data_IF_289269985566
#
_entry.id   IF_289269985566
#
_cell.length_a   1.000
_cell.length_b   1.000
_cell.length_c   1.000
_cell.angle_alpha   90.00
_cell.angle_beta   90.00
_cell.angle_gamma   90.00
#
_symmetry.space_group_name_H-M   'P 1'
#
loop_
_entity.id
_entity.type
_entity.pdbx_description
1 polymer ?
#
# COMPACT_ATOMS: atom_id res chain seq x y z
N UNK A 1 -2.48 -22.64 -2.60
CA UNK A 1 -1.96 -21.17 -2.37
C UNK A 1 -1.62 -20.55 -0.99
N UNK A 2 -0.69 -20.30 -0.29
CA UNK A 2 -0.84 -19.68 1.06
C UNK A 2 -0.82 -18.52 0.55
N UNK A 3 -2.15 -17.81 1.12
CA UNK A 3 -2.00 -16.38 1.25
C UNK A 3 -1.73 -15.31 2.38
N UNK A 4 -0.25 -14.72 2.71
CA UNK A 4 0.29 -14.45 3.04
C UNK A 4 0.14 -13.30 3.60
N UNK A 5 -1.21 -12.79 4.25
CA UNK A 5 -1.16 -11.22 4.02
C UNK A 5 -0.70 -10.17 5.68
N UNK A 6 0.41 -9.71 4.72
CA UNK A 6 0.92 -8.94 5.67
C UNK A 6 0.36 -7.53 5.87
N UNK A 7 -0.45 -7.47 7.13
CA UNK A 7 -0.84 -5.98 7.92
C UNK A 7 0.11 -5.64 8.28
N UNK A 8 0.32 -4.40 7.88
CA UNK A 8 1.61 -3.27 9.15
C UNK A 8 0.35 -2.85 9.96
N UNK A 9 1.32 -2.76 11.23
CA UNK A 9 -0.23 -2.37 12.20
C UNK A 9 -0.92 -0.84 12.43
N UNK A 10 -1.48 -0.86 12.58
CA UNK A 10 -2.06 0.50 12.92
C UNK A 10 -2.97 -0.33 14.72
N UNK A 11 -2.43 0.00 15.77
CA UNK A 11 -3.80 0.01 16.99
C UNK A 11 -4.56 0.68 16.31
N UNK A 12 -5.18 0.17 17.67
CA UNK A 12 -6.61 0.98 17.32
C UNK A 12 -6.45 1.72 19.70
N UNK A 13 -5.24 2.30 19.66
CA UNK A 13 -5.36 2.47 20.90
C UNK A 13 -4.40 4.38 20.96
N UNK A 14 -5.03 4.85 22.18
CA UNK A 14 -4.49 6.39 22.35
C UNK A 14 -3.15 6.85 22.46
N UNK A 15 -1.95 5.95 22.08
CA UNK A 15 -0.78 6.63 21.80
C UNK A 15 -0.06 7.01 20.69
N UNK A 16 -0.97 7.87 20.10
CA UNK A 16 -0.71 8.95 19.70
C UNK A 16 -1.00 10.29 20.65
N UNK A 17 -0.13 11.30 21.13
CA UNK A 17 -0.74 11.60 21.79
C UNK A 17 -1.46 13.31 21.01
N UNK A 18 -2.73 13.12 22.10
CA UNK A 18 -3.84 13.87 21.16
C UNK A 18 -4.58 14.42 19.80
N UNK A 19 -5.05 13.22 19.09
CA UNK A 19 -6.53 13.84 18.72
C UNK A 19 -7.38 13.16 17.96
N UNK A 20 -8.77 12.59 18.84
CA UNK A 20 -9.87 12.14 18.68
C UNK A 20 -9.90 11.72 16.91
N UNK A 21 -9.05 11.30 16.60
CA UNK A 21 -9.18 10.29 14.93
C UNK A 21 -9.70 8.92 15.19
N UNK A 22 -9.38 8.09 16.16
CA UNK A 22 -9.82 6.07 16.06
C UNK A 22 -11.48 6.31 16.20
N UNK A 23 -12.47 7.28 16.48
CA UNK A 23 -13.85 6.91 16.95
C UNK A 23 -13.96 6.64 15.05
N UNK A 24 -13.31 7.51 14.50
CA UNK A 24 -13.81 8.07 12.78
C UNK A 24 -13.28 6.65 12.09
N UNK A 25 -12.60 6.05 12.42
CA UNK A 25 -11.98 4.53 11.50
C UNK A 25 -12.76 3.42 11.75
N UNK A 26 -13.92 3.39 12.45
CA UNK A 26 -14.84 2.10 12.36
C UNK A 26 -15.99 2.22 11.24
N UNK A 27 -16.12 3.38 10.22
CA UNK A 27 -16.71 3.92 9.74
C UNK A 27 -15.97 3.54 8.27
N UNK A 28 -14.71 3.05 8.44
CA UNK A 28 -14.09 3.19 7.04
C UNK A 28 -14.51 1.47 6.57
N UNK A 29 -14.23 0.83 7.34
CA UNK A 29 -13.84 -0.82 7.56
C UNK A 29 -15.19 -1.90 7.97
N UNK A 30 -15.28 -2.77 6.90
CA UNK A 30 -16.60 -3.51 7.00
C UNK A 30 -15.84 -4.94 8.55
N UNK A 31 -14.60 -4.91 8.21
CA UNK A 31 -14.06 -5.67 9.03
C UNK A 31 -14.01 -5.50 10.77
N UNK A 32 -14.34 -4.20 11.06
CA UNK A 32 -13.99 -3.63 12.38
C UNK A 32 -15.06 -3.32 12.81
N UNK A 33 -15.92 -3.39 14.01
CA UNK A 33 -17.01 -2.57 14.85
C UNK A 33 -16.10 -1.37 16.10
N UNK A 34 -17.19 -0.72 16.59
CA UNK A 34 -16.54 -0.07 17.76
C UNK A 34 -16.22 -1.19 19.19
N UNK A 35 -16.91 -2.56 19.19
CA UNK A 35 -16.05 -3.11 20.74
C UNK A 35 -14.66 -3.80 19.94
N UNK A 36 -13.96 -3.43 19.26
CA UNK A 36 -12.63 -3.48 18.56
C UNK A 36 -11.84 -2.47 19.24
N UNK A 37 -12.22 -1.60 19.58
CA UNK A 37 -11.37 -0.63 20.04
C UNK A 37 -10.75 -1.25 21.34
N UNK A 38 -9.17 -0.97 21.36
CA UNK A 38 -8.05 -1.65 21.91
C UNK A 38 -7.11 -2.67 21.27
N UNK A 39 -7.84 -3.36 20.61
CA UNK A 39 -7.32 -4.68 19.96
C UNK A 39 -6.66 -4.05 18.60
N UNK A 40 -5.84 -4.91 18.25
CA UNK A 40 -4.86 -5.19 16.74
C UNK A 40 -5.79 -5.32 15.94
N UNK A 41 -5.06 -4.27 14.56
CA UNK A 41 -6.60 -4.22 13.44
C UNK A 41 -6.20 -5.84 12.78
N UNK A 42 -4.28 -6.69 12.93
CA UNK A 42 -4.16 -7.60 12.50
C UNK A 42 -5.16 -8.82 12.96
N UNK A 43 -4.93 -8.97 14.19
CA UNK A 43 -5.32 -10.10 15.27
C UNK A 43 -7.32 -9.88 14.97
N UNK A 44 -7.82 -9.01 14.99
CA UNK A 44 -8.71 -9.18 13.97
C UNK A 44 -9.47 -9.04 12.89
N UNK A 45 -8.48 -8.86 12.21
CA UNK A 45 -8.86 -9.12 10.78
C UNK A 45 -8.30 -10.57 10.44
N UNK A 46 -7.68 -11.63 11.21
CA UNK A 46 -7.28 -13.01 11.52
C UNK A 46 -8.44 -13.22 11.92
N UNK A 47 -9.01 -12.91 12.97
CA UNK A 47 -10.22 -13.89 13.23
C UNK A 47 -11.59 -13.84 12.24
N UNK A 48 -11.49 -12.29 11.85
CA UNK A 48 -12.61 -12.22 10.77
C UNK A 48 -12.58 -13.39 9.20
N UNK A 49 -11.30 -13.08 8.77
CA UNK A 49 -10.77 -14.39 8.07
C UNK A 49 -10.79 -15.70 8.41
N UNK A 50 -10.41 -16.36 9.43
CA UNK A 50 -10.36 -17.41 9.39
C UNK A 50 -12.19 -18.03 9.90
N UNK A 51 -13.00 -17.01 10.43
CA UNK A 51 -14.55 -16.79 10.67
C UNK A 51 -14.74 -16.87 8.60
N UNK A 52 -14.68 -16.55 7.97
CA UNK A 52 -15.38 -16.00 6.65
C UNK A 52 -14.71 -17.43 5.57
N UNK A 53 -13.28 -17.86 5.98
CA UNK A 53 -13.23 -19.35 5.14
C UNK A 53 -11.98 -19.66 6.22
N UNK A 54 -12.57 -20.66 6.87
CA UNK A 54 -11.74 -21.50 7.47
C UNK A 54 -10.36 -22.32 6.82
N UNK A 55 -10.48 -22.70 5.73
CA UNK A 55 -9.53 -23.46 4.80
C UNK A 55 -8.65 -22.30 4.29
N UNK A 56 -8.54 -21.14 4.68
CA UNK A 56 -7.22 -20.43 4.04
C UNK A 56 -6.64 -19.90 5.64
N UNK A 57 -5.24 -20.53 5.56
CA UNK A 57 -4.40 -19.93 6.17
C UNK A 57 -4.18 -18.34 6.13
N UNK A 58 -4.26 -17.78 7.68
CA UNK A 58 -4.23 -16.18 7.62
C UNK A 58 -2.86 -16.37 8.55
N UNK A 59 -1.78 -15.69 8.23
CA UNK A 59 -0.70 -15.26 9.43
C UNK A 59 -0.49 -14.41 9.45
N UNK A 60 -0.71 -13.72 10.29
CA UNK A 60 -0.19 -12.50 11.08
C UNK A 60 1.03 -12.26 12.02
N UNK A 61 1.63 -10.77 10.86
CA UNK A 61 3.20 -10.51 11.54
C UNK A 61 2.99 -9.37 12.00
N UNK A 62 2.81 -9.37 13.68
CA UNK A 62 2.41 -7.97 14.48
C UNK A 62 3.71 -7.33 14.47
N UNK A 63 4.29 -6.16 13.75
CA UNK A 63 5.29 -5.65 13.60
C UNK A 63 4.98 -4.50 12.95
N UNK A 64 5.95 -3.28 12.95
CA UNK A 64 5.79 -1.86 12.93
C UNK A 64 7.03 -1.69 11.94
N UNK A 65 6.56 -1.86 10.21
CA UNK A 65 7.88 -1.31 9.52
C UNK A 65 8.49 -0.16 9.82
N UNK A 66 9.99 -0.30 10.01
CA UNK A 66 10.76 0.77 9.93
C UNK A 66 11.78 1.11 8.67
N UNK A 67 11.36 -0.03 8.20
CA UNK A 67 12.79 0.00 7.18
C UNK A 67 13.12 -0.93 6.12
N UNK A 68 13.61 -1.13 5.08
CA UNK A 68 13.63 -2.07 3.67
C UNK A 68 14.02 -3.12 4.54
N UNK A 69 14.65 -3.19 5.35
CA UNK A 69 15.10 -5.25 5.97
C UNK A 69 14.03 -5.46 6.79
N UNK A 70 13.29 -4.59 7.34
CA UNK A 70 12.46 -5.36 7.49
C UNK A 70 11.14 -6.04 6.65
N UNK A 71 11.12 -5.63 5.46
CA UNK A 71 9.97 -5.97 4.68
C UNK A 71 11.24 -7.57 3.76
N UNK A 72 12.50 -6.77 3.77
CA UNK A 72 13.20 -8.36 3.13
C UNK A 72 13.45 -9.59 4.14
N UNK A 73 12.71 -9.35 5.26
CA UNK A 73 13.22 -10.35 6.79
C UNK A 73 12.03 -10.92 6.40
N UNK A 74 10.53 -10.56 5.85
CA UNK A 74 9.49 -10.97 5.57
C UNK A 74 9.41 -11.75 4.47
N UNK A 75 9.94 -11.22 3.39
CA UNK A 75 9.70 -11.82 2.14
C UNK A 75 10.46 -12.86 2.33
N UNK A 76 11.91 -13.35 3.23
CA UNK A 76 12.68 -14.61 3.05
C UNK A 76 11.85 -15.47 4.12
N UNK A 77 11.27 -14.99 5.44
CA UNK A 77 10.59 -15.80 5.95
C UNK A 77 9.29 -16.59 5.08
N UNK A 78 8.45 -15.39 4.57
CA UNK A 78 7.44 -16.24 4.00
C UNK A 78 7.03 -16.68 2.25
N UNK A 79 8.37 -16.06 1.71
CA UNK A 79 8.44 -16.60 0.25
C UNK A 79 6.89 -16.28 -0.70
N UNK A 80 6.51 -15.49 -0.24
CA UNK A 80 5.57 -15.00 -0.95
C UNK A 80 4.99 -14.87 -2.26
N UNK A 81 3.73 -15.20 -2.85
CA UNK A 81 3.56 -15.29 -4.45
C UNK A 81 3.29 -13.26 -5.08
N UNK A 82 3.26 -12.98 -3.98
CA UNK A 82 3.19 -11.40 -4.27
C UNK A 82 2.56 -10.53 -3.15
N UNK A 83 2.98 -8.95 -3.12
CA UNK A 83 2.66 -8.13 -2.28
C UNK A 83 2.22 -7.58 -2.42
N UNK A 84 1.23 -7.90 -1.37
CA UNK A 84 -0.24 -6.47 -1.73
C UNK A 84 0.35 -5.19 -0.74
N UNK A 85 0.58 -4.16 -1.11
CA UNK A 85 0.71 -2.91 -0.27
C UNK A 85 -0.37 -2.01 -0.05
N UNK A 86 -0.66 -1.83 0.79
CA UNK A 86 -2.09 -0.85 1.05
C UNK A 86 -1.67 0.20 2.59
N UNK A 87 -0.84 0.01 2.59
CA UNK A 87 0.15 0.79 4.04
C UNK A 87 0.55 2.08 3.95
N UNK A 88 -0.12 3.03 4.76
CA UNK A 88 -0.13 4.45 4.90
C UNK A 88 1.25 5.43 5.08
N UNK A 89 1.77 4.20 6.43
CA UNK A 89 2.85 4.32 7.50
C UNK A 89 4.00 3.63 7.42
N UNK A 90 5.11 4.38 7.75
CA UNK A 90 5.63 5.35 7.72
C UNK A 90 5.55 6.47 6.20
N UNK A 91 4.59 7.81 6.38
CA UNK A 91 4.14 8.54 5.46
C UNK A 91 5.51 8.88 4.50
N UNK A 92 5.35 8.59 3.20
CA UNK A 92 6.66 9.04 2.77
C UNK A 92 7.69 7.71 2.22
N UNK A 93 7.95 7.36 3.08
CA UNK A 93 8.75 5.67 2.80
C UNK A 93 8.32 4.37 2.50
N UNK A 94 7.37 3.69 3.15
CA UNK A 94 6.86 2.46 3.07
C UNK A 94 6.65 1.83 1.91
N UNK A 95 6.40 2.68 0.69
CA UNK A 95 5.88 2.49 -0.70
C UNK A 95 7.18 2.54 -1.23
N UNK A 96 8.42 3.12 -0.94
CA UNK A 96 9.92 2.97 -1.23
C UNK A 96 10.50 2.16 -0.97
N UNK A 97 10.26 1.53 0.27
CA UNK A 97 11.03 0.31 0.88
C UNK A 97 10.30 -0.98 0.80
N UNK A 98 9.14 -1.01 0.53
CA UNK A 98 8.17 -2.15 -0.12
C UNK A 98 9.03 -2.40 -1.34
N UNK A 99 8.83 -1.33 -2.38
CA UNK A 99 9.12 -1.52 -3.59
C UNK A 99 10.57 -1.95 -3.85
N UNK A 100 11.71 -1.38 -2.85
CA UNK A 100 12.77 -1.55 -2.70
C UNK A 100 13.00 -2.89 -2.58
N UNK A 101 12.66 -3.62 -1.64
CA UNK A 101 12.46 -4.68 -1.33
C UNK A 101 12.09 -5.96 -2.28
N UNK A 102 10.81 -5.67 -2.62
CA UNK A 102 9.89 -6.55 -3.62
C UNK A 102 10.84 -6.48 -5.28
N UNK A 103 11.34 -5.70 -5.30
CA UNK A 103 12.34 -5.73 -7.04
C UNK A 103 13.47 -6.47 -6.22
N UNK A 104 13.94 -6.36 -5.76
CA UNK A 104 15.30 -7.00 -5.18
C UNK A 104 15.03 -8.29 -5.13
N UNK A 105 14.05 -8.98 -4.28
CA UNK A 105 13.63 -10.44 -4.58
C UNK A 105 12.94 -11.10 -5.74
N UNK A 106 12.21 -9.92 -6.47
CA UNK A 106 11.27 -10.45 -7.97
C UNK A 106 10.18 -10.50 -7.15
N UNK A 107 9.26 -10.13 -5.90
CA UNK A 107 8.02 -10.20 -6.00
C UNK A 107 7.25 -9.10 -6.89
N UNK A 108 5.95 -9.57 -7.12
CA UNK A 108 5.26 -8.48 -7.79
C UNK A 108 4.58 -7.86 -6.70
N UNK A 109 3.77 -6.43 -7.34
CA UNK A 109 3.67 -5.79 -5.51
C UNK A 109 2.29 -5.24 -6.88
N UNK A 110 1.22 -5.67 -5.92
CA UNK A 110 -0.36 -4.80 -5.82
C UNK A 110 -0.36 -3.95 -4.95
N UNK A 111 -0.71 -2.19 -5.61
CA UNK A 111 -0.95 -1.39 -4.24
C UNK A 111 -2.19 -0.59 -4.97
N UNK A 112 -2.89 -0.11 -3.76
CA UNK A 112 -4.20 0.96 -4.03
C UNK A 112 -3.70 1.71 -2.54
N UNK A 113 -3.97 3.19 -3.02
CA UNK A 113 -3.57 4.74 -2.57
C UNK A 113 -4.81 5.21 -2.67
N UNK A 114 -5.47 5.25 -1.35
CA UNK A 114 -6.52 6.14 -1.13
C UNK A 114 -6.05 7.86 -0.34
N UNK A 115 -5.88 8.75 -0.99
CA UNK A 115 -6.04 9.96 -0.93
C UNK A 115 -7.35 11.09 -0.31
N UNK A 116 -7.63 11.98 0.32
CA UNK A 116 -8.57 12.64 0.46
C UNK A 116 -9.73 12.77 -0.54
N UNK A 117 -9.16 13.17 -1.86
CA UNK A 117 -10.27 12.63 -2.48
C UNK A 117 -9.63 11.99 -4.33
N UNK A 118 -8.65 11.39 -4.19
CA UNK A 118 -7.86 10.95 -5.29
C UNK A 118 -7.78 9.45 -4.86
N UNK A 119 -7.94 8.61 -5.75
CA UNK A 119 -7.41 7.24 -5.53
C UNK A 119 -6.38 7.19 -6.55
N UNK A 120 -5.51 6.42 -6.43
CA UNK A 120 -4.53 5.41 -7.32
C UNK A 120 -4.38 3.93 -6.69
N UNK A 121 -4.42 3.00 -8.52
CA UNK A 121 -4.36 1.47 -7.96
C UNK A 121 -3.56 1.22 -9.38
N UNK A 122 -2.09 0.30 -8.96
CA UNK A 122 -0.97 0.04 -9.94
C UNK A 122 -0.73 -1.60 -9.62
N UNK A 123 -0.04 -1.95 -10.33
CA UNK A 123 0.87 -3.01 -10.18
C UNK A 123 2.39 -3.03 -10.38
N UNK A 124 3.02 -4.08 -9.90
CA UNK A 124 4.62 -3.68 -10.29
C UNK A 124 4.82 -5.03 -10.40
N UNK A 125 5.53 -5.69 -11.83
CA UNK A 125 5.87 -6.92 -12.25
C UNK A 125 7.33 -6.91 -12.56
N UNK A 126 8.14 -7.08 -11.55
CA UNK A 126 9.91 -6.66 -11.86
C UNK A 126 10.22 -7.39 -12.79
N UNK A 127 11.09 -6.39 -13.50
CA UNK A 127 11.59 -7.03 -14.99
C UNK A 127 10.67 -6.17 -15.75
N UNK A 128 9.57 -6.14 -15.78
CA UNK A 128 8.33 -5.70 -17.01
C UNK A 128 7.75 -4.62 -17.15
N UNK A 129 7.69 -4.45 -15.56
CA UNK A 129 6.94 -2.78 -15.73
C UNK A 129 7.92 -1.81 -14.75
N UNK A 130 7.42 -0.59 -14.80
CA UNK A 130 7.84 0.83 -14.36
C UNK A 130 7.48 0.12 -12.81
N UNK A 131 8.45 0.24 -11.83
CA UNK A 131 8.59 0.20 -10.55
C UNK A 131 7.74 1.61 -9.69
N UNK A 132 7.45 1.60 -7.99
CA UNK A 132 6.71 2.81 -7.46
C UNK A 132 8.12 4.17 -7.56
N UNK A 133 9.30 3.53 -8.06
CA UNK A 133 10.29 4.52 -8.02
C UNK A 133 10.39 5.23 -9.39
N UNK A 134 10.56 4.53 -10.10
CA UNK A 134 9.86 4.92 -11.74
C UNK A 134 8.61 6.05 -11.59
N UNK A 135 7.52 5.40 -11.25
CA UNK A 135 6.45 6.31 -10.58
C UNK A 135 6.70 7.68 -10.09
N UNK A 136 7.55 7.63 -9.32
CA UNK A 136 7.64 8.78 -8.96
C UNK A 136 8.73 10.00 -9.26
N UNK A 137 9.64 9.24 -10.51
CA UNK A 137 10.52 10.25 -11.18
C UNK A 137 9.20 10.73 -12.31
N UNK A 138 8.62 9.29 -12.81
CA UNK A 138 7.22 10.54 -13.79
C UNK A 138 6.87 11.35 -13.71
N UNK A 139 6.50 11.37 -11.90
CA UNK A 139 5.31 12.17 -11.19
C UNK A 139 6.30 13.41 -11.30
N UNK A 140 7.82 13.31 -10.75
CA UNK A 140 8.73 14.43 -10.51
C UNK A 140 8.55 15.52 -12.30
N UNK A 141 8.51 14.90 -13.16
CA UNK A 141 8.56 15.59 -14.71
C UNK A 141 7.38 16.33 -14.76
N UNK A 142 6.38 15.84 -14.24
CA UNK A 142 5.16 16.55 -14.24
C UNK A 142 4.99 17.66 -13.51
N UNK A 143 5.20 17.12 -11.71
CA UNK A 143 4.79 18.04 -10.38
C UNK A 143 6.89 18.22 -10.11
N UNK A 144 7.77 19.40 -10.26
CA UNK A 144 8.55 19.06 -9.88
C UNK A 144 9.10 19.38 -8.28
N UNK A 145 8.32 20.13 -7.86
CA UNK A 145 7.56 20.53 -6.32
C UNK A 145 7.41 19.87 -5.75
N UNK A 146 6.82 18.43 -6.15
CA UNK A 146 6.75 17.24 -5.15
C UNK A 146 8.26 16.54 -4.36
N UNK A 147 9.46 16.49 -4.89
CA UNK A 147 10.45 16.51 -4.34
C UNK A 147 10.59 17.20 -3.28
N UNK A 148 9.93 18.35 -2.87
CA UNK A 148 10.21 19.21 -1.53
C UNK A 148 9.07 18.87 -1.10
N UNK A 149 8.02 18.68 -1.37
CA UNK A 149 6.91 18.27 -0.73
C UNK A 149 7.40 16.69 0.35
N UNK A 150 7.99 15.78 -0.51
CA UNK A 150 7.95 14.72 0.06
C UNK A 150 9.49 14.81 1.19
N UNK A 151 10.11 15.82 1.26
CA UNK A 151 11.25 16.05 2.15
C UNK A 151 10.70 16.22 3.19
N UNK A 152 9.68 17.62 2.88
CA UNK A 152 9.06 18.07 4.15
C UNK A 152 8.74 16.97 5.23
N UNK A 153 7.51 16.12 4.15
CA UNK A 153 6.76 14.74 4.77
C UNK A 153 7.67 13.89 5.70
N UNK A 154 9.08 13.60 4.73
CA UNK A 154 9.60 12.62 5.49
C UNK A 154 10.73 13.14 6.56
N UNK A 155 10.53 14.84 6.85
CA UNK A 155 11.26 15.12 7.84
C UNK A 155 10.15 15.36 9.07
N UNK A 156 8.70 15.16 8.95
CA UNK A 156 7.94 15.46 9.96
C UNK A 156 7.33 14.21 10.51
N UNK A 157 7.57 12.92 9.81
CA UNK A 157 7.84 11.66 10.57
C UNK A 157 9.14 11.42 11.27
N UNK A 158 10.13 11.88 10.82
CA UNK A 158 11.27 11.59 11.96
C UNK A 158 11.32 12.61 12.66
N UNK A 159 10.22 13.87 13.41
CA UNK A 159 10.41 14.18 14.50
C UNK A 159 9.14 14.17 15.12
N UNK A 160 9.04 13.65 16.34
CA UNK A 160 8.14 13.83 17.34
C UNK A 160 6.82 14.97 17.68
N UNK A 161 8.20 16.10 17.38
CA UNK A 161 7.52 17.21 17.56
C UNK A 161 6.13 17.67 16.50
N UNK A 162 6.91 17.60 15.50
CA UNK A 162 6.32 17.59 14.29
C UNK A 162 5.23 16.79 13.71
N UNK A 163 4.81 15.91 15.14
CA UNK A 163 3.82 14.72 14.65
C UNK A 163 2.33 15.63 14.73
N UNK A 164 2.01 16.72 15.07
CA UNK A 164 1.43 17.55 15.29
C UNK A 164 0.86 17.74 14.16
N UNK A 165 1.51 18.12 12.88
CA UNK A 165 1.36 18.47 11.82
C UNK A 165 0.66 17.43 10.62
N UNK A 166 0.84 16.48 11.01
CA UNK A 166 0.23 15.59 10.09
C UNK A 166 -1.33 15.24 9.66
N UNK A 167 -1.15 15.57 8.08
CA UNK A 167 -2.40 15.45 8.03
C UNK A 167 -3.45 14.24 8.50
N UNK A 168 -4.52 14.24 8.78
CA UNK A 168 -5.22 13.24 8.86
C UNK A 168 -5.84 12.66 7.46
N UNK A 169 -5.53 11.00 7.87
CA UNK A 169 -6.19 10.60 6.37
C UNK A 169 -7.64 10.65 5.94
N UNK A 170 -7.91 11.65 5.23
CA UNK A 170 -9.69 11.67 5.14
C UNK A 170 -10.04 10.93 4.04
N UNK A 171 -9.68 9.08 3.95
CA UNK A 171 -9.88 8.61 3.32
C UNK A 171 -11.31 8.01 3.83
N UNK A 172 -12.33 7.60 2.61
CA UNK A 172 -14.00 7.65 3.03
C UNK A 172 -13.67 5.87 3.05
N UNK A 173 -14.25 5.02 3.72
CA UNK A 173 -15.13 4.28 3.65
C UNK A 173 -15.58 3.86 2.44
N UNK A 174 -16.27 4.26 0.93
CA UNK A 174 -16.88 3.74 -0.31
C UNK A 174 -15.53 3.84 -0.76
N UNK A 175 -14.20 4.50 -0.83
CA UNK A 175 -13.36 4.51 -1.64
C UNK A 175 -12.27 3.50 -1.40
N UNK A 176 -12.44 3.21 -0.11
CA UNK A 176 -11.49 2.09 0.67
C UNK A 176 -12.03 0.53 -0.19
N UNK A 177 -13.46 0.68 -0.39
CA UNK A 177 -14.01 -0.65 -0.53
C UNK A 177 -14.39 -0.32 -2.40
N UNK A 178 -13.79 0.74 -3.09
CA UNK A 178 -13.74 0.14 -4.37
C UNK A 178 -12.53 0.26 -4.43
N UNK A 179 -11.01 0.65 -3.87
CA UNK A 179 -10.09 0.49 -4.59
C UNK A 179 -10.01 -1.52 -4.03
N UNK A 180 -10.18 -1.29 -2.66
CA UNK A 180 -10.39 -2.95 -2.44
C UNK A 180 -10.76 -4.09 -3.60
N UNK A 181 -12.03 -3.76 -4.09
CA UNK A 181 -12.52 -4.44 -5.05
C UNK A 181 -11.44 -4.69 -6.22
N UNK A 182 -10.99 -3.40 -6.81
CA UNK A 182 -9.92 -3.12 -8.12
C UNK A 182 -9.02 -4.09 -7.65
N UNK A 183 -8.17 -4.38 -6.33
CA UNK A 183 -7.41 -4.80 -6.17
C UNK A 183 -7.31 -6.27 -6.18
N UNK A 184 -8.29 -6.79 -6.05
CA UNK A 184 -8.86 -8.20 -5.82
C UNK A 184 -8.95 -8.69 -6.55
N UNK A 185 -9.80 -7.86 -7.78
CA UNK A 185 -9.99 -8.28 -9.27
C UNK A 185 -8.55 -8.02 -10.41
N UNK A 186 -7.42 -7.19 -10.21
CA UNK A 186 -6.31 -7.28 -10.54
C UNK A 186 -5.16 -8.49 -9.95
N UNK A 187 -5.36 -8.86 -8.78
CA UNK A 187 -4.95 -10.08 -8.40
C UNK A 187 -5.68 -11.21 -8.75
N UNK A 188 -7.00 -11.25 -8.89
CA UNK A 188 -7.37 -12.32 -9.41
C UNK A 188 -6.88 -12.75 -11.05
N UNK A 189 -7.18 -11.75 -11.96
CA UNK A 189 -6.40 -11.42 -13.40
C UNK A 189 -5.12 -11.87 -13.30
N UNK A 190 -4.17 -11.82 -12.42
CA UNK A 190 -2.55 -12.46 -12.43
C UNK A 190 -2.74 -13.55 -12.26
N UNK A 191 -3.60 -13.90 -11.26
CA UNK A 191 -3.71 -15.38 -10.61
C UNK A 191 -4.07 -16.68 -11.57
N UNK A 192 -5.67 -15.99 -12.40
CA UNK A 192 -5.97 -17.00 -13.90
C UNK A 192 -5.60 -17.10 -14.69
N UNK A 193 -5.23 -15.65 -15.13
CA UNK A 193 -4.79 -15.40 -16.69
C UNK A 193 -3.27 -14.85 -16.56
N UNK A 194 -2.58 -14.58 -15.91
CA UNK A 194 -1.10 -13.97 -15.94
C UNK A 194 -1.15 -12.64 -15.86
N UNK A 195 0.05 -11.97 -16.12
CA UNK A 195 0.70 -10.61 -16.31
C UNK A 195 0.13 -10.09 -17.46
N UNK A 196 -0.48 -10.46 -18.74
CA UNK A 196 -1.20 -9.86 -19.70
C UNK A 196 -2.30 -9.29 -19.71
N UNK A 197 -3.19 -9.84 -18.58
CA UNK A 197 -4.41 -9.71 -18.08
C UNK A 197 -4.45 -8.70 -16.86
N UNK A 198 -3.74 -7.73 -16.89
CA UNK A 198 -3.46 -6.69 -15.64
C UNK A 198 -4.36 -5.72 -16.23
N UNK A 199 -5.04 -5.02 -15.96
CA UNK A 199 -5.67 -3.24 -16.37
C UNK A 199 -4.49 -2.46 -16.06
N UNK A 200 -3.58 -2.49 -15.23
CA UNK A 200 -2.50 -2.15 -14.83
C UNK A 200 -1.19 -2.34 -14.77
N UNK A 201 -1.04 -3.19 -15.95
CA UNK A 201 -0.09 -4.02 -16.99
C UNK A 201 0.81 -2.75 -17.26
N UNK A 202 1.51 -1.77 -16.27
CA UNK A 202 2.53 -0.48 -16.57
C UNK A 202 1.24 0.33 -16.93
N UNK A 203 0.50 0.84 -15.92
CA UNK A 203 -0.44 1.84 -16.02
C UNK A 203 -1.03 1.95 -14.42
N UNK A 204 -0.74 2.80 -14.21
CA UNK A 204 -1.68 3.19 -13.27
C UNK A 204 -2.88 4.25 -13.06
N UNK A 205 -4.07 3.16 -12.95
CA UNK A 205 -5.62 3.57 -12.41
C UNK A 205 -5.31 4.95 -11.83
N UNK A 206 -6.11 5.89 -12.33
CA UNK A 206 -6.59 7.17 -11.42
C UNK A 206 -7.61 7.25 -11.35
N UNK A 207 -8.31 7.66 -10.13
CA UNK A 207 -9.61 8.12 -9.81
C UNK A 207 -9.97 9.62 -8.75
N UNK A 208 -10.86 10.77 -9.60
CA UNK A 208 -11.25 11.27 -8.54
C UNK A 208 -12.75 11.06 -7.80
N UNK A 209 -12.43 10.70 -6.33
CA UNK A 209 -13.75 10.26 -5.61
C UNK A 209 -14.94 11.42 -5.75
N UNK A 210 -14.56 12.66 -6.04
CA UNK A 210 -15.66 13.75 -5.88
C UNK A 210 -16.26 13.73 -7.32
N UNK A 211 -15.66 13.45 -8.59
CA UNK A 211 -16.11 13.93 -9.96
C UNK A 211 -16.33 12.47 -10.62
N UNK A 212 -15.91 11.34 -10.30
CA UNK A 212 -16.03 10.09 -10.76
C UNK A 212 -15.14 10.17 -12.22
N UNK A 213 -14.27 10.84 -12.36
CA UNK A 213 -13.73 11.06 -13.25
C UNK A 213 -12.11 9.95 -13.32
N UNK A 214 -11.98 8.88 -14.30
CA UNK A 214 -11.35 7.75 -14.36
C UNK A 214 -10.71 8.02 -15.18
N UNK A 215 -9.49 7.81 -15.24
CA UNK A 215 -8.09 7.62 -16.52
C UNK A 215 -6.75 6.26 -15.75
N UNK A 216 -6.51 5.71 -16.88
CA UNK A 216 -5.38 5.10 -17.06
C UNK A 216 -4.18 5.55 -17.52
N UNK A 217 -3.63 6.22 -16.89
CA UNK A 217 -1.46 6.95 -17.11
C UNK A 217 -0.80 5.37 -17.33
N UNK A 218 -0.21 5.67 -18.65
CA UNK A 218 0.46 4.94 -18.48
C UNK A 218 1.81 5.52 -18.23
N UNK A 219 3.17 4.37 -17.68
CA UNK A 219 3.93 4.36 -16.83
C UNK A 219 5.17 4.44 -17.10
N UNK A 220 5.88 4.99 -17.26
CA UNK A 220 7.53 4.80 -18.38
C UNK A 220 8.28 4.01 -16.92
N UNK A 221 9.12 2.81 -17.52
CA UNK A 221 10.14 2.17 -17.25
C UNK A 221 11.15 2.80 -17.13
N UNK A 222 11.84 3.18 -16.86
CA UNK A 222 13.41 4.35 -17.15
C UNK A 222 14.67 2.95 -16.67
N UNK A 223 15.47 3.30 -17.84
CA UNK A 223 16.57 2.40 -17.98
C UNK A 223 17.63 2.73 -16.67
N UNK A 224 17.51 3.78 -16.41
CA UNK A 224 18.61 4.20 -15.03
C UNK A 224 17.84 4.28 -13.86
N UNK A 225 16.86 3.72 -13.89
CA UNK A 225 16.31 4.02 -12.16
C UNK A 225 17.29 3.13 -11.33
N UNK A 226 17.62 3.72 -10.44
CA UNK A 226 18.40 3.01 -9.30
C UNK A 226 17.93 1.86 -8.13
N UNK A 227 16.61 1.33 -8.67
CA UNK A 227 16.07 0.49 -7.95
C UNK A 227 15.66 -0.94 -8.69
N UNK A 228 15.40 -0.31 -10.11
CA UNK A 228 14.79 -1.86 -11.20
C UNK A 228 15.73 -1.54 -12.61
N UNK A 229 16.76 -0.22 -12.75
CA UNK A 229 17.40 -0.41 -13.89
C UNK A 229 17.79 -1.11 -14.63
N UNK A 230 18.68 -2.30 -13.27
CA UNK A 230 19.32 -3.75 -14.24
C UNK A 230 18.21 -4.63 -14.11
N UNK A 231 17.27 -4.89 -13.83
CA UNK A 231 16.41 -6.15 -14.17
C UNK A 231 15.76 -6.34 -15.37
N UNK A 232 16.46 -6.69 -16.40
CA UNK A 232 16.00 -7.24 -17.56
C UNK A 232 14.97 -8.18 -17.62
N UNK A 233 13.84 -7.91 -17.88
CA UNK A 233 13.00 -9.76 -18.23
C UNK A 233 13.82 -10.95 -18.69
#
# INVERSE_FOLDING_TARGET
MKIEIFIVYTLFTDEQPAHRSDEYKVGEKNVYSTHDFGKLKSDEAKTFAEKFNPNVEFIVNNQEINSVSDIENLIKQSNPDFIVNVADYPTGFIDFWVNEAAIKYKVPIFSAIVNKKHGKVYSVIPGSTACYYCQYLQDLESVPEYEEELKVIQTQEGNTNLNYYRSPNGALGPSCLFQGYYLANEIMRYLFQGTSSLLTFNKRFNINFLTNEQDYMELKRYDQCKICGELND
#
